data_IF_168955597810
#
_entry.id   IF_168955597810
#
_cell.length_a   1.000
_cell.length_b   1.000
_cell.length_c   1.000
_cell.angle_alpha   90.00
_cell.angle_beta   90.00
_cell.angle_gamma   90.00
#
_symmetry.space_group_name_H-M   'P 1'
#
loop_
_entity.id
_entity.type
_entity.pdbx_description
1 polymer ?
#
# COMPACT_ATOMS: atom_id res chain seq x y z
N UNK A 1 9.91 95.10 7.46
CA UNK A 1 10.35 94.07 8.20
C UNK A 1 9.88 92.84 7.96
N UNK A 2 8.89 92.09 7.40
CA UNK A 2 7.91 91.31 7.25
C UNK A 2 8.95 89.97 5.93
N UNK A 3 9.53 90.24 5.55
CA UNK A 3 10.21 89.47 4.96
C UNK A 3 11.15 87.89 5.17
N UNK A 4 11.95 88.70 6.30
CA UNK A 4 12.88 87.00 6.66
C UNK A 4 12.29 85.99 7.42
N UNK A 5 10.88 86.00 7.87
CA UNK A 5 9.99 85.23 8.68
C UNK A 5 9.27 84.22 8.14
N UNK A 6 9.55 84.49 6.64
CA UNK A 6 8.64 83.01 6.00
C UNK A 6 9.50 81.99 5.71
N UNK A 7 10.81 82.20 5.31
CA UNK A 7 11.76 81.76 4.77
C UNK A 7 12.04 80.78 6.01
N UNK A 8 12.23 81.12 7.30
CA UNK A 8 12.19 80.11 8.39
C UNK A 8 11.39 79.56 8.82
N UNK A 9 9.95 79.56 8.27
CA UNK A 9 9.06 78.37 8.52
C UNK A 9 8.81 77.33 7.62
N UNK A 10 9.14 77.97 6.37
CA UNK A 10 9.03 77.01 5.27
C UNK A 10 10.11 75.59 5.14
N UNK A 11 11.59 76.17 5.92
CA UNK A 11 12.62 75.24 6.20
C UNK A 11 12.49 74.43 7.52
N UNK A 12 11.55 74.73 8.42
CA UNK A 12 11.40 73.96 9.35
C UNK A 12 10.16 73.13 9.23
N UNK A 13 9.42 73.43 8.06
CA UNK A 13 8.55 72.24 7.46
C UNK A 13 9.14 71.13 6.93
N UNK A 14 9.55 71.25 6.11
CA UNK A 14 10.45 70.68 5.34
C UNK A 14 11.33 69.73 6.30
N UNK A 15 12.22 70.48 6.96
CA UNK A 15 12.89 69.53 7.80
C UNK A 15 12.51 68.25 8.39
N UNK A 16 11.15 68.22 8.92
CA UNK A 16 10.09 67.48 9.82
C UNK A 16 9.62 66.32 8.75
N UNK A 17 9.36 66.69 7.60
CA UNK A 17 8.84 66.00 6.02
C UNK A 17 9.95 64.60 5.95
N UNK A 18 11.26 65.04 5.74
CA UNK A 18 11.98 64.81 5.62
C UNK A 18 12.52 63.81 7.08
N UNK A 19 12.40 63.93 8.15
CA UNK A 19 12.68 63.40 9.48
C UNK A 19 11.47 61.94 9.47
N UNK A 20 10.18 61.92 9.02
CA UNK A 20 9.47 61.40 9.15
C UNK A 20 9.47 60.33 7.55
N UNK A 21 9.77 60.58 6.74
CA UNK A 21 10.20 59.49 5.13
C UNK A 21 11.15 58.78 5.84
N UNK A 22 12.18 59.25 6.49
CA UNK A 22 13.54 58.74 6.72
C UNK A 22 12.84 57.44 7.93
N UNK A 23 12.54 57.77 8.78
CA UNK A 23 11.55 56.69 9.71
C UNK A 23 10.71 55.69 8.93
N UNK A 24 10.16 55.80 7.80
CA UNK A 24 9.29 55.13 7.06
C UNK A 24 10.45 54.21 6.42
N UNK A 25 11.26 54.86 6.11
CA UNK A 25 12.45 53.99 4.99
C UNK A 25 13.10 52.98 6.04
N UNK A 26 13.38 53.20 7.19
CA UNK A 26 13.70 52.49 8.67
C UNK A 26 12.98 51.50 8.69
N UNK A 27 11.88 51.58 8.75
CA UNK A 27 10.55 50.33 8.82
C UNK A 27 10.33 49.91 7.92
N UNK A 28 10.65 50.06 6.39
CA UNK A 28 10.95 49.03 5.38
C UNK A 28 11.69 48.53 5.69
N UNK A 29 12.86 49.21 5.41
CA UNK A 29 14.41 48.34 5.63
C UNK A 29 14.18 47.06 6.81
N UNK A 30 13.94 47.86 7.80
CA UNK A 30 13.31 46.51 9.08
C UNK A 30 12.41 45.28 8.36
N UNK A 31 12.04 45.25 7.96
CA UNK A 31 11.10 44.67 6.99
C UNK A 31 11.99 43.24 6.42
N UNK A 32 12.59 42.32 6.95
CA UNK A 32 13.46 42.02 6.43
C UNK A 32 13.18 40.24 6.02
N UNK A 33 13.43 40.18 4.70
CA UNK A 33 12.44 38.87 3.87
C UNK A 33 12.81 37.72 4.69
N UNK A 34 13.89 37.30 5.80
CA UNK A 34 13.86 36.23 7.05
C UNK A 34 12.67 36.08 7.72
N UNK A 35 12.23 36.64 8.58
CA UNK A 35 11.27 36.62 9.15
C UNK A 35 9.68 35.98 8.88
N UNK A 36 9.66 36.14 7.36
CA UNK A 36 8.75 35.40 6.65
C UNK A 36 9.41 33.75 6.70
N UNK A 37 10.27 33.87 5.33
CA UNK A 37 11.08 32.27 5.63
C UNK A 37 11.16 31.71 7.04
N UNK A 38 11.41 32.31 7.92
CA UNK A 38 11.91 31.35 9.74
C UNK A 38 10.16 30.92 9.86
N UNK A 39 9.01 32.18 9.97
CA UNK A 39 7.43 31.81 10.09
C UNK A 39 6.83 30.38 9.27
N UNK A 40 7.33 30.44 7.87
CA UNK A 40 7.17 29.59 7.04
C UNK A 40 7.87 28.34 6.97
N UNK A 41 9.01 28.07 7.49
CA UNK A 41 9.85 26.82 7.40
C UNK A 41 9.55 26.52 8.70
N UNK A 42 8.91 27.13 10.17
CA UNK A 42 8.58 26.41 10.72
C UNK A 42 6.89 26.11 11.07
N UNK A 43 6.63 26.64 9.90
CA UNK A 43 5.23 26.64 9.55
C UNK A 43 5.29 25.22 8.93
N UNK A 44 5.75 24.77 7.47
CA UNK A 44 6.52 23.96 7.05
C UNK A 44 7.28 22.33 7.98
N UNK A 45 8.08 22.75 8.53
CA UNK A 45 8.26 21.52 9.87
C UNK A 45 7.65 21.16 10.55
N UNK A 46 6.44 21.85 11.31
CA UNK A 46 5.63 21.07 11.85
C UNK A 46 4.15 20.67 11.40
N UNK A 47 3.71 20.84 10.27
CA UNK A 47 3.39 20.29 9.60
C UNK A 47 3.84 19.06 8.45
N UNK A 48 5.10 19.18 8.05
CA UNK A 48 6.23 17.62 7.73
C UNK A 48 5.78 16.92 9.05
N UNK A 49 6.18 16.99 9.52
CA UNK A 49 6.30 16.12 11.07
C UNK A 49 5.00 15.64 11.25
N UNK A 50 3.52 15.84 11.29
CA UNK A 50 2.47 15.71 11.09
C UNK A 50 2.01 14.89 9.75
N UNK A 51 2.41 15.20 8.71
CA UNK A 51 2.44 14.57 7.85
C UNK A 51 3.19 13.45 7.31
N UNK A 52 4.08 13.39 8.01
CA UNK A 52 5.31 11.85 8.11
C UNK A 52 4.48 10.98 9.25
N UNK A 53 3.90 11.96 10.06
CA UNK A 53 3.43 10.49 11.26
C UNK A 53 2.43 9.65 10.67
N UNK A 54 1.89 10.54 10.16
CA UNK A 54 0.24 10.01 9.41
C UNK A 54 0.86 9.68 8.51
N UNK A 55 1.44 9.27 7.80
CA UNK A 55 2.49 9.01 6.59
C UNK A 55 2.88 7.46 7.33
N UNK A 56 3.39 7.40 8.27
CA UNK A 56 3.96 6.22 8.87
C UNK A 56 3.20 5.56 9.39
N UNK A 57 2.01 5.89 10.15
CA UNK A 57 0.83 5.61 10.45
C UNK A 57 -0.50 4.79 9.52
N UNK A 58 -0.37 5.30 8.47
CA UNK A 58 -1.14 5.20 7.17
C UNK A 58 -0.16 3.72 6.65
N UNK A 59 0.91 3.63 6.57
CA UNK A 59 1.81 2.57 6.00
C UNK A 59 1.44 1.07 7.22
N UNK A 60 1.82 1.71 8.34
CA UNK A 60 1.83 0.81 9.44
C UNK A 60 0.41 -0.16 9.83
N UNK A 61 -0.41 0.75 9.47
CA UNK A 61 -1.92 0.29 9.02
C UNK A 61 -1.85 -0.46 7.86
N UNK A 62 -1.36 -0.40 6.75
CA UNK A 62 -1.18 -1.01 5.53
C UNK A 62 -0.85 -2.31 5.60
N UNK A 63 0.24 -2.18 6.38
CA UNK A 63 1.44 -3.54 6.95
C UNK A 63 0.27 -4.33 8.01
N UNK A 64 -0.25 -3.50 8.68
CA UNK A 64 -1.62 -4.84 9.80
C UNK A 64 -2.85 -4.62 9.14
N UNK A 65 -2.97 -4.59 7.85
CA UNK A 65 -3.99 -4.79 7.28
C UNK A 65 -3.79 -6.05 6.47
N UNK A 66 -2.18 -5.90 6.17
CA UNK A 66 -1.77 -7.55 4.99
C UNK A 66 -2.11 -8.79 5.75
N UNK A 67 -2.45 -9.02 7.02
CA UNK A 67 -3.06 -10.31 7.66
C UNK A 67 -4.02 -10.44 8.08
N UNK A 68 -5.08 -9.58 7.23
CA UNK A 68 -6.42 -9.37 6.56
C UNK A 68 -6.34 -10.44 5.08
N UNK A 69 -6.46 -11.80 5.53
CA UNK A 69 -6.79 -12.30 4.47
C UNK A 69 -7.64 -11.93 3.45
N UNK A 70 -6.80 -12.04 2.27
CA UNK A 70 -8.06 -11.76 1.26
C UNK A 70 -9.26 -12.76 1.24
N UNK A 71 -10.28 -13.15 1.76
CA UNK A 71 -11.09 -13.67 1.52
C UNK A 71 -11.84 -12.83 0.03
N UNK A 72 -11.47 -13.24 -0.85
CA UNK A 72 -11.80 -12.97 -2.23
C UNK A 72 -13.28 -12.85 -1.94
N UNK A 73 -14.31 -12.26 -1.65
CA UNK A 73 -15.57 -12.06 -2.14
C UNK A 73 -15.63 -12.62 -3.60
N UNK A 74 -15.92 -13.88 -4.43
CA UNK A 74 -16.74 -14.19 -5.44
C UNK A 74 -18.36 -14.28 -5.20
N UNK A 75 -18.57 -12.88 -5.70
CA UNK A 75 -20.16 -12.71 -5.31
C UNK A 75 -21.07 -14.45 -6.54
N UNK A 76 -20.81 -14.98 -5.96
CA UNK A 76 -21.90 -16.07 -6.52
C UNK A 76 -22.86 -16.86 -5.61
N UNK A 77 -23.77 -16.11 -5.29
CA UNK A 77 -24.74 -15.99 -4.13
C UNK A 77 -24.88 -17.08 -4.16
N UNK A 78 -24.89 -18.07 -2.69
CA UNK A 78 -26.40 -18.75 -2.48
C UNK A 78 -26.45 -19.03 -0.82
N UNK A 79 -26.87 -18.18 -0.30
CA UNK A 79 -27.05 -18.17 1.00
C UNK A 79 -27.03 -19.66 2.06
N UNK A 80 -26.36 -19.73 2.71
CA UNK A 80 -26.76 -20.25 3.83
C UNK A 80 -25.62 -19.88 5.46
N UNK A 81 -26.05 -19.46 6.34
CA UNK A 81 -25.75 -19.58 7.50
C UNK A 81 -26.09 -20.59 8.77
N UNK A 82 -24.81 -21.17 8.39
CA UNK A 82 -24.88 -21.98 9.55
C UNK A 82 -23.37 -23.11 9.53
N UNK A 83 -22.77 -22.85 10.84
CA UNK A 83 -21.74 -23.58 10.89
C UNK A 83 -21.23 -24.92 10.97
N UNK A 84 -20.19 -25.43 11.93
CA UNK A 84 -19.59 -26.40 11.85
C UNK A 84 -19.23 -27.18 10.37
N UNK A 85 -17.70 -27.22 10.44
CA UNK A 85 -16.78 -27.70 9.92
C UNK A 85 -17.10 -29.20 9.44
N UNK A 86 -17.35 -29.46 8.10
CA UNK A 86 -17.94 -30.43 7.18
C UNK A 86 -16.89 -30.66 6.04
N UNK A 87 -16.20 -31.56 5.28
CA UNK A 87 -15.55 -32.10 4.60
C UNK A 87 -16.56 -32.15 3.34
N UNK A 88 -16.45 -31.04 2.35
CA UNK A 88 -17.27 -30.67 1.24
C UNK A 88 -16.63 -31.25 0.18
N UNK A 89 -16.73 -32.98 0.03
CA UNK A 89 -16.28 -33.67 -1.18
C UNK A 89 -17.41 -33.22 -2.23
N UNK A 90 -17.94 -32.07 -2.50
CA UNK A 90 -18.15 -32.20 -3.97
C UNK A 90 -18.19 -32.58 -4.74
N UNK A 91 -18.47 -34.00 -4.97
CA UNK A 91 -18.54 -35.54 -6.11
C UNK A 91 -19.71 -34.81 -7.09
N UNK A 92 -19.48 -34.04 -8.46
CA UNK A 92 -20.02 -33.99 -9.32
C UNK A 92 -19.58 -34.99 -10.29
N UNK A 93 -20.84 -36.23 -10.58
CA UNK A 93 -21.05 -37.01 -11.08
C UNK A 93 -20.06 -37.84 -12.42
N UNK A 94 -20.28 -38.92 -11.71
CA UNK A 94 -19.68 -40.25 -12.75
C UNK A 94 -18.52 -40.77 -12.46
N UNK A 95 -17.66 -41.82 -12.44
CA UNK A 95 -16.27 -42.39 -12.16
C UNK A 95 -15.70 -41.78 -11.45
N UNK A 96 -15.44 -42.08 -10.65
CA UNK A 96 -14.03 -42.43 -9.68
C UNK A 96 -13.06 -41.11 -9.64
N UNK A 97 -13.02 -40.21 -10.22
CA UNK A 97 -12.16 -39.13 -9.24
C UNK A 97 -12.61 -37.74 -9.10
N UNK A 98 -13.05 -38.00 -8.19
CA UNK A 98 -13.33 -36.55 -6.81
C UNK A 98 -12.86 -35.31 -7.57
N UNK A 99 -13.25 -34.41 -8.31
CA UNK A 99 -13.03 -32.92 -7.76
C UNK A 99 -13.11 -32.75 -5.88
N UNK A 100 -12.02 -32.50 -5.19
CA UNK A 100 -12.25 -31.85 -4.29
C UNK A 100 -11.63 -30.64 -3.56
N UNK A 101 -11.90 -30.04 -2.45
CA UNK A 101 -10.83 -28.53 -2.41
C UNK A 101 -11.30 -28.99 -0.71
N UNK A 102 -10.11 -28.36 0.39
CA UNK A 102 -10.05 -27.66 1.46
C UNK A 102 -9.21 -27.09 1.67
N UNK A 103 -8.91 -26.77 2.94
CA UNK A 103 -8.10 -25.74 3.96
C UNK A 103 -8.10 -26.55 5.23
N UNK A 104 -6.43 -26.41 5.42
CA UNK A 104 -6.21 -27.22 6.48
C UNK A 104 -5.95 -25.92 7.84
N UNK A 105 -5.90 -26.15 9.29
CA UNK A 105 -5.87 -25.36 10.25
C UNK A 105 -4.72 -24.05 10.05
N UNK A 106 -3.62 -24.33 9.03
CA UNK A 106 -2.60 -23.65 8.99
C UNK A 106 -2.84 -22.61 7.69
N UNK A 107 -4.07 -22.59 7.23
CA UNK A 107 -4.34 -21.72 6.11
C UNK A 107 -4.00 -22.22 4.60
N UNK A 108 -3.46 -23.06 4.73
CA UNK A 108 -3.20 -24.04 3.07
C UNK A 108 -4.29 -24.64 2.51
N UNK A 109 -4.35 -23.90 1.26
CA UNK A 109 -5.56 -24.84 0.17
C UNK A 109 -4.73 -26.13 -0.82
N UNK A 110 -5.83 -26.86 -0.66
CA UNK A 110 -6.07 -28.10 -1.67
C UNK A 110 -6.85 -27.84 -2.78
N UNK A 111 -6.66 -28.26 -3.67
CA UNK A 111 -7.44 -28.61 -4.46
C UNK A 111 -7.59 -30.00 -5.40
N UNK A 112 -8.41 -31.18 -5.56
CA UNK A 112 -7.99 -31.82 -6.24
C UNK A 112 -9.01 -31.94 -8.13
N UNK A 113 -7.98 -31.47 -8.70
CA UNK A 113 -8.69 -31.06 -10.38
C UNK A 113 -9.03 -32.33 -11.13
N UNK A 114 -8.85 -33.55 -10.73
CA UNK A 114 -9.10 -34.91 -11.35
C UNK A 114 -7.71 -36.00 -11.94
N UNK A 115 -7.58 -36.93 -13.21
CA UNK A 115 -7.10 -37.43 -12.88
C UNK A 115 -5.79 -37.04 -13.56
N UNK A 116 -4.99 -37.60 -13.59
CA UNK A 116 -3.36 -36.95 -14.32
C UNK A 116 -3.09 -38.36 -15.03
N UNK A 117 -1.96 -38.38 -15.70
CA UNK A 117 -0.47 -38.94 -15.84
C UNK A 117 0.24 -39.51 -14.76
N UNK A 118 0.41 -38.58 -14.04
CA UNK A 118 0.95 -38.77 -12.96
C UNK A 118 0.40 -39.19 -11.69
N UNK A 119 1.17 -40.25 -10.61
CA UNK A 119 0.06 -40.51 -9.58
C UNK A 119 -0.26 -40.09 -8.50
N UNK A 120 -1.21 -40.24 -8.21
CA UNK A 120 -2.05 -38.99 -7.09
C UNK A 120 -2.89 -37.98 -7.79
N UNK A 121 -2.93 -38.14 -9.41
CA UNK A 121 -3.91 -37.19 -10.03
C UNK A 121 -3.53 -35.85 -10.18
N UNK A 122 -4.19 -35.05 -10.69
CA UNK A 122 -4.08 -33.37 -10.82
C UNK A 122 -4.32 -33.02 -10.19
N UNK A 123 -3.49 -31.84 -8.81
CA UNK A 123 -4.24 -31.06 -8.15
C UNK A 123 -2.96 -29.55 -7.99
N UNK A 124 -3.96 -29.18 -7.23
CA UNK A 124 -2.89 -27.76 -7.01
C UNK A 124 -3.08 -27.58 -5.50
N UNK A 125 -1.91 -27.10 -4.94
CA UNK A 125 -2.05 -26.68 -3.27
C UNK A 125 -1.27 -25.60 -3.30
N UNK A 126 -1.55 -24.67 -2.14
CA UNK A 126 -1.26 -23.70 -2.08
C UNK A 126 -0.73 -23.28 -0.50
N UNK A 127 0.14 -22.49 -0.08
CA UNK A 127 0.59 -22.30 1.26
C UNK A 127 -0.07 -20.74 1.63
N UNK A 128 -0.26 -20.62 2.56
CA UNK A 128 -0.84 -19.47 3.49
C UNK A 128 0.71 -18.45 3.36
N UNK A 129 2.23 -18.90 3.02
CA UNK A 129 2.87 -18.20 2.83
C UNK A 129 3.18 -17.40 1.37
N UNK A 130 2.59 -18.13 0.60
CA UNK A 130 2.35 -17.38 -1.06
C UNK A 130 3.18 -18.43 -1.93
N UNK A 131 3.43 -19.42 -1.62
CA UNK A 131 4.40 -20.76 -2.57
C UNK A 131 3.28 -21.62 -3.10
N UNK A 132 2.99 -22.00 -3.70
CA UNK A 132 2.30 -23.12 -4.53
C UNK A 132 2.90 -24.13 -5.53
N UNK A 133 2.45 -25.23 -5.74
CA UNK A 133 2.51 -26.07 -6.28
C UNK A 133 1.55 -26.89 -7.17
N UNK A 134 1.55 -27.15 -8.36
CA UNK A 134 0.85 -27.72 -9.33
C UNK A 134 1.04 -28.53 -10.07
N UNK A 135 0.43 -30.23 -9.38
CA UNK A 135 0.33 -31.03 -10.63
C UNK A 135 -0.88 -31.52 -11.66
N UNK A 136 -0.40 -31.32 -12.84
CA UNK A 136 -1.34 -31.16 -14.19
C UNK A 136 -1.99 -32.37 -14.42
N UNK A 137 -2.44 -32.38 -15.66
CA UNK A 137 -3.06 -33.55 -15.78
C UNK A 137 -2.26 -34.16 -16.77
N UNK A 138 -1.87 -33.53 -17.86
CA UNK A 138 -0.34 -34.08 -18.36
C UNK A 138 0.70 -35.02 -17.58
N UNK A 139 0.92 -34.95 -15.97
CA UNK A 139 2.25 -34.97 -15.39
C UNK A 139 3.51 -34.19 -15.49
N UNK A 140 2.70 -32.80 -16.05
CA UNK A 140 3.78 -31.57 -15.67
C UNK A 140 3.72 -30.99 -14.27
N UNK A 141 4.54 -30.51 -13.55
CA UNK A 141 4.46 -30.43 -12.69
C UNK A 141 5.12 -28.82 -12.61
N UNK A 142 4.68 -27.41 -11.55
CA UNK A 142 5.23 -26.18 -11.40
C UNK A 142 5.01 -26.18 -9.87
N UNK A 143 6.31 -25.68 -9.81
CA UNK A 143 6.36 -25.34 -7.97
C UNK A 143 7.03 -23.26 -7.93
N UNK A 144 6.35 -22.89 -7.27
CA UNK A 144 6.91 -21.60 -6.80
C UNK A 144 6.79 -21.48 -5.52
N UNK A 145 7.99 -20.81 -5.15
CA UNK A 145 8.34 -20.43 -3.68
C UNK A 145 7.64 -19.34 -2.93
N UNK A 146 7.04 -18.56 -3.64
CA UNK A 146 6.36 -17.49 -2.91
C UNK A 146 7.47 -16.26 -2.89
N UNK A 147 8.51 -16.16 -3.03
CA UNK A 147 9.44 -15.04 -2.96
C UNK A 147 10.22 -15.18 -4.24
N UNK A 148 9.34 -15.07 -5.55
CA UNK A 148 10.19 -15.00 -6.99
C UNK A 148 10.99 -16.10 -7.47
N UNK A 149 10.64 -17.10 -6.95
CA UNK A 149 11.40 -18.29 -7.87
C UNK A 149 10.23 -19.33 -7.95
N UNK A 150 10.53 -19.62 -9.28
CA UNK A 150 9.96 -21.25 -9.91
C UNK A 150 10.18 -22.07 -10.46
N UNK A 151 9.53 -23.48 -10.66
CA UNK A 151 10.84 -24.15 -11.08
C UNK A 151 9.09 -25.39 -11.96
N UNK A 152 9.77 -25.48 -13.03
CA UNK A 152 8.73 -26.36 -13.82
C UNK A 152 9.19 -27.59 -13.90
N UNK A 153 8.89 -28.60 -13.82
CA UNK A 153 9.14 -29.99 -14.44
C UNK A 153 8.31 -30.60 -16.00
N UNK A 154 8.85 -31.30 -16.36
CA UNK A 154 8.46 -32.09 -17.79
C UNK A 154 7.54 -32.75 -17.40
N UNK A 155 6.73 -33.65 -17.96
CA UNK A 155 6.55 -34.87 -17.78
C UNK A 155 6.96 -36.13 -17.53
N UNK A 156 7.90 -35.99 -18.43
CA UNK A 156 8.98 -36.79 -18.96
C UNK A 156 10.28 -37.29 -17.40
N UNK A 157 10.44 -35.54 -16.73
CA UNK A 157 11.24 -35.71 -15.56
C UNK A 157 10.61 -36.08 -14.22
N UNK A 158 9.09 -35.68 -14.40
CA UNK A 158 8.23 -35.90 -12.95
C UNK A 158 8.75 -37.43 -13.01
N UNK A 159 9.09 -38.08 -11.90
CA UNK A 159 9.42 -39.39 -11.37
C UNK A 159 7.69 -40.13 -11.10
N UNK A 160 6.88 -39.49 -10.42
CA UNK A 160 5.15 -39.72 -10.23
C UNK A 160 4.71 -40.02 -11.66
N UNK A 161 5.40 -39.57 -13.19
CA UNK A 161 4.32 -39.92 -14.30
C UNK A 161 4.91 -41.47 -14.43
N UNK A 162 3.78 -42.34 -15.12
CA UNK A 162 4.64 -44.00 -15.48
C UNK A 162 5.60 -43.86 -16.72
N UNK A 163 6.47 -44.42 -16.47
CA UNK A 163 7.26 -44.45 -17.85
C UNK A 163 7.21 -45.14 -18.96
#
# INVERSE_FOLDING_TARGET
>A
MRLSFRNTLQTSALKKKSSDFEKWIDYITKFNQNDWLDSVTRFCYKKRCLFFFLLLLYLFLLTYSSSMSYKGNYNGGYYNSGGSGYNNSGSYGGNGVGYSYGNNSQGNHYCTRGPSEASGGAYHYSNNNGSYYYQNSNGSTYYNDGKGNSSYTSPSQNPRTSK
#
